data_IF_600084101952
#
_entry.id   IF_600084101952
#
_cell.length_a   1.000
_cell.length_b   1.000
_cell.length_c   1.000
_cell.angle_alpha   90.00
_cell.angle_beta   90.00
_cell.angle_gamma   90.00
#
_symmetry.space_group_name_H-M   'P 1'
#
loop_
_entity.id
_entity.type
_entity.pdbx_description
1 polymer ?
#
# COMPACT_ATOMS: atom_id res chain seq x y z
N UNK A 1 -7.20 -23.76 -21.72
CA UNK A 1 -5.61 -23.66 -22.42
C UNK A 1 -5.76 -22.69 -23.21
N UNK A 2 -5.22 -21.37 -22.70
CA UNK A 2 -5.23 -20.57 -23.62
C UNK A 2 -3.84 -19.89 -24.50
N UNK A 3 -4.36 -20.61 -25.78
CA UNK A 3 -3.43 -20.73 -26.86
C UNK A 3 -2.97 -19.28 -27.68
N UNK A 4 -4.12 -18.53 -27.49
CA UNK A 4 -4.12 -17.26 -28.29
C UNK A 4 -3.68 -16.04 -27.57
N UNK A 5 -2.38 -15.68 -28.80
CA UNK A 5 -1.77 -15.01 -28.01
C UNK A 5 -1.80 -13.51 -29.31
N UNK A 6 -1.69 -12.06 -28.75
CA UNK A 6 -1.97 -11.00 -29.32
C UNK A 6 -0.33 -10.44 -28.76
N UNK A 7 0.86 -10.55 -30.07
CA UNK A 7 2.00 -9.75 -30.18
C UNK A 7 1.79 -8.38 -30.62
N UNK A 8 2.00 -7.12 -29.75
CA UNK A 8 1.65 -6.22 -30.18
C UNK A 8 3.18 -5.56 -30.21
N UNK A 9 3.09 -4.34 -30.94
CA UNK A 9 4.83 -3.53 -31.00
C UNK A 9 3.41 -2.01 -30.75
N UNK A 10 3.95 -1.59 -29.46
CA UNK A 10 3.54 0.62 -29.36
C UNK A 10 4.22 0.95 -30.26
N UNK A 11 3.67 1.85 -31.04
CA UNK A 11 4.58 3.28 -31.77
C UNK A 11 3.47 4.64 -31.66
N UNK A 12 4.21 5.58 -30.96
CA UNK A 12 4.24 6.89 -31.45
C UNK A 12 4.61 7.38 -32.22
N UNK A 13 3.94 8.04 -33.22
CA UNK A 13 4.71 9.55 -34.50
C UNK A 13 5.81 8.37 -35.11
N UNK A 14 5.14 6.71 -35.50
CA UNK A 14 6.31 5.82 -36.06
C UNK A 14 7.33 5.66 -35.69
N UNK A 15 7.87 5.59 -34.16
CA UNK A 15 8.81 4.95 -33.34
C UNK A 15 8.36 4.19 -32.06
N UNK A 16 9.27 3.12 -31.92
CA UNK A 16 8.49 2.48 -30.93
C UNK A 16 8.67 3.41 -29.58
N UNK A 17 7.51 3.30 -28.44
CA UNK A 17 7.25 4.05 -27.45
C UNK A 17 7.60 3.17 -26.66
N UNK A 18 8.56 3.99 -25.94
CA UNK A 18 9.14 3.25 -24.08
C UNK A 18 7.71 3.29 -23.36
N UNK A 19 7.14 2.95 -22.84
CA UNK A 19 6.51 2.65 -21.43
C UNK A 19 7.32 2.52 -20.05
N UNK A 20 8.47 2.13 -19.58
CA UNK A 20 8.94 2.00 -18.77
C UNK A 20 8.23 2.98 -17.29
N UNK A 21 8.15 2.01 -16.39
CA UNK A 21 7.32 2.35 -14.84
C UNK A 21 5.81 2.15 -14.96
N UNK A 22 5.18 1.97 -16.45
CA UNK A 22 3.56 1.95 -16.70
C UNK A 22 3.27 0.61 -16.88
N UNK A 23 2.26 -0.06 -16.00
CA UNK A 23 1.95 -1.35 -16.05
C UNK A 23 0.78 -1.41 -17.35
N UNK A 24 1.10 -1.96 -18.79
CA UNK A 24 0.05 -2.32 -19.73
C UNK A 24 -1.25 -2.99 -18.75
N UNK A 25 -2.83 -2.74 -19.75
CA UNK A 25 -3.23 -3.62 -19.42
C UNK A 25 -4.19 -3.79 -20.92
N UNK A 26 -5.14 -3.99 -21.18
CA UNK A 26 -6.14 -5.11 -22.38
C UNK A 26 -7.42 -4.15 -22.04
N UNK A 27 -8.08 -3.34 -22.51
CA UNK A 27 -9.14 -2.94 -22.58
C UNK A 27 -10.13 -3.35 -23.21
N UNK A 28 -11.28 -4.15 -23.18
CA UNK A 28 -12.51 -4.79 -24.09
C UNK A 28 -13.27 -3.68 -23.71
N UNK A 29 -13.98 -2.84 -24.94
CA UNK A 29 -14.91 -2.19 -24.53
C UNK A 29 -16.37 -2.41 -24.89
N UNK A 30 -17.47 -2.65 -24.18
CA UNK A 30 -18.72 -2.91 -24.07
C UNK A 30 -19.66 -3.42 -25.09
N UNK A 31 -20.03 -4.18 -25.54
CA UNK A 31 -21.17 -3.68 -26.89
C UNK A 31 -22.41 -2.84 -26.42
N UNK A 32 -22.03 -1.77 -27.19
CA UNK A 32 -22.91 -0.70 -27.09
C UNK A 32 -24.69 -1.09 -27.12
N UNK A 33 -25.15 -2.05 -27.64
CA UNK A 33 -26.40 -3.12 -27.50
C UNK A 33 -26.72 -3.07 -25.98
N UNK A 34 -26.05 -3.99 -25.56
CA UNK A 34 -26.38 -4.79 -23.98
C UNK A 34 -25.28 -4.16 -22.73
N UNK A 35 -24.52 -3.03 -23.33
CA UNK A 35 -23.61 -2.59 -22.31
C UNK A 35 -22.51 -3.67 -21.48
N UNK A 36 -22.75 -4.92 -21.95
CA UNK A 36 -21.94 -6.04 -21.47
C UNK A 36 -21.06 -6.21 -22.17
N UNK A 37 -19.89 -6.93 -21.36
CA UNK A 37 -18.51 -7.65 -22.48
C UNK A 37 -17.52 -6.70 -21.72
N UNK A 38 -17.65 -5.93 -20.95
CA UNK A 38 -16.26 -4.85 -20.41
C UNK A 38 -15.09 -6.11 -20.07
N UNK A 39 -13.77 -5.58 -20.36
CA UNK A 39 -12.98 -6.38 -19.42
C UNK A 39 -11.78 -5.43 -19.89
N UNK A 40 -11.07 -5.44 -18.62
CA UNK A 40 -9.49 -4.44 -17.96
C UNK A 40 -9.13 -5.81 -17.05
N UNK A 41 -7.81 -6.23 -18.28
CA UNK A 41 -6.97 -6.99 -17.37
C UNK A 41 -5.24 -6.59 -17.47
N UNK A 42 -4.41 -6.93 -16.71
CA UNK A 42 -3.04 -6.76 -16.92
C UNK A 42 -1.92 -7.55 -17.57
N UNK A 43 -1.67 -7.03 -18.09
CA UNK A 43 -0.62 -7.76 -19.13
C UNK A 43 0.59 -8.27 -18.76
N UNK A 44 0.95 -9.64 -18.65
CA UNK A 44 1.73 -10.21 -17.65
C UNK A 44 3.25 -10.32 -18.21
N UNK A 45 3.22 -10.61 -19.54
CA UNK A 45 4.62 -10.25 -20.26
C UNK A 45 4.67 -9.06 -21.46
N UNK A 46 5.47 -8.24 -21.35
CA UNK A 46 6.16 -7.30 -22.25
C UNK A 46 7.28 -6.65 -22.13
N UNK A 47 7.81 -5.80 -22.47
CA UNK A 47 9.30 -5.32 -22.67
C UNK A 47 9.13 -3.97 -22.95
N UNK A 48 8.93 -3.04 -21.76
CA UNK A 48 8.46 -1.63 -21.84
C UNK A 48 9.73 -0.66 -22.60
N UNK A 49 10.87 -1.21 -22.67
CA UNK A 49 12.05 -0.50 -23.23
C UNK A 49 11.94 -0.52 -25.04
N UNK A 50 11.52 -1.36 -25.40
CA UNK A 50 11.04 -1.74 -26.71
C UNK A 50 9.75 -1.40 -27.32
N UNK A 51 8.83 -1.27 -26.74
CA UNK A 51 7.57 -0.84 -26.86
C UNK A 51 6.56 -2.19 -27.35
N UNK A 52 7.04 -3.70 -26.83
CA UNK A 52 6.61 -4.63 -26.83
C UNK A 52 5.55 -5.03 -25.89
N UNK A 53 4.47 -5.69 -26.44
CA UNK A 53 3.64 -7.15 -25.28
C UNK A 53 3.41 -8.01 -25.53
N UNK A 54 2.70 -8.64 -24.83
CA UNK A 54 2.40 -10.51 -25.58
C UNK A 54 1.11 -10.09 -24.38
N UNK A 55 -0.39 -10.16 -24.92
CA UNK A 55 -1.41 -10.57 -24.80
C UNK A 55 -1.90 -11.62 -24.88
N UNK A 56 -2.05 -12.65 -23.80
CA UNK A 56 -2.84 -13.93 -23.51
C UNK A 56 -4.34 -13.98 -23.17
N UNK A 57 -5.09 -13.93 -24.81
CA UNK A 57 -6.54 -13.69 -24.55
C UNK A 57 -7.41 -14.78 -23.63
N UNK A 58 -7.97 -14.11 -22.60
CA UNK A 58 -8.55 -14.52 -21.96
C UNK A 58 -10.63 -15.14 -22.16
N UNK A 59 -10.95 -15.81 -21.26
CA UNK A 59 -12.28 -15.99 -21.57
C UNK A 59 -12.88 -14.77 -22.03
N UNK A 60 -12.71 -13.80 -20.89
CA UNK A 60 -13.50 -12.45 -21.02
C UNK A 60 -13.18 -11.55 -22.46
N UNK A 61 -11.81 -11.56 -22.86
CA UNK A 61 -11.59 -11.33 -24.20
C UNK A 61 -12.13 -11.85 -25.40
N UNK A 62 -12.54 -13.04 -25.31
CA UNK A 62 -13.56 -14.49 -26.16
C UNK A 62 -14.57 -14.70 -25.74
N UNK A 63 -15.34 -13.73 -24.95
CA UNK A 63 -16.59 -14.08 -24.09
C UNK A 63 -17.82 -13.57 -25.85
N UNK A 64 -17.61 -12.67 -26.50
CA UNK A 64 -18.32 -12.84 -27.72
C UNK A 64 -17.99 -12.75 -29.02
N UNK A 65 -18.40 -13.47 -29.54
CA UNK A 65 -18.18 -14.56 -30.92
C UNK A 65 -19.13 -13.42 -31.56
N UNK A 66 -17.98 -12.60 -32.63
CA UNK A 66 -18.34 -11.38 -33.90
C UNK A 66 -17.02 -10.89 -33.76
N UNK A 67 -17.33 -9.44 -34.08
CA UNK A 67 -16.18 -7.98 -34.34
C UNK A 67 -16.50 -7.89 -32.31
N UNK A 68 -15.18 -7.39 -32.27
CA UNK A 68 -14.99 -6.83 -30.71
C UNK A 68 -13.98 -5.83 -30.98
N UNK A 69 -14.25 -4.84 -30.29
CA UNK A 69 -13.52 -3.18 -30.05
C UNK A 69 -12.53 -3.38 -28.91
N UNK A 70 -11.47 -2.97 -29.05
CA UNK A 70 -10.58 -2.99 -28.27
C UNK A 70 -9.03 -2.05 -27.99
N UNK A 71 -8.60 -1.98 -26.85
CA UNK A 71 -7.11 -1.13 -26.82
C UNK A 71 -6.84 -1.75 -25.95
N UNK A 72 -5.46 -1.11 -25.59
CA UNK A 72 -3.82 -0.71 -24.54
C UNK A 72 -4.25 0.21 -23.71
N UNK A 73 -4.35 0.04 -22.42
CA UNK A 73 -3.94 1.45 -21.36
C UNK A 73 -2.75 1.11 -20.61
N UNK A 74 -2.10 2.37 -20.36
CA UNK A 74 -0.77 1.65 -19.71
C UNK A 74 -0.93 2.86 -18.80
N UNK A 75 -0.59 2.48 -17.38
CA UNK A 75 -0.73 3.25 -16.28
C UNK A 75 -0.03 3.11 -15.09
N UNK A 76 0.67 3.94 -14.47
CA UNK A 76 0.97 4.07 -13.28
C UNK A 76 0.43 4.14 -12.00
N UNK A 77 0.01 2.96 -11.27
CA UNK A 77 -0.32 3.36 -9.65
C UNK A 77 0.31 3.51 -8.65
N UNK A 78 0.00 4.36 -7.68
CA UNK A 78 0.60 4.53 -6.67
C UNK A 78 -0.64 4.35 -5.51
N UNK A 79 -0.70 3.39 -4.84
CA UNK A 79 -2.00 3.19 -4.01
C UNK A 79 -3.19 3.20 -4.36
N UNK A 80 -3.73 4.07 -4.18
CA UNK A 80 -5.34 3.66 -4.79
C UNK A 80 -5.51 4.96 -6.19
N UNK A 81 -4.40 5.92 -6.68
CA UNK A 81 -4.45 7.37 -7.16
C UNK A 81 -3.65 6.45 -8.78
N UNK A 82 -4.75 6.85 -9.86
CA UNK A 82 -3.60 6.88 -11.27
C UNK A 82 -2.70 8.19 -11.55
N UNK A 83 -1.71 8.17 -11.69
CA UNK A 83 -0.97 9.18 -12.00
C UNK A 83 -0.63 9.95 -13.32
N UNK A 84 -0.10 8.53 -14.47
CA UNK A 84 0.33 8.96 -15.36
C UNK A 84 -0.70 7.70 -16.49
N UNK A 85 -1.59 8.32 -17.38
CA UNK A 85 -1.95 7.05 -18.59
C UNK A 85 -1.89 7.69 -19.78
N UNK A 86 -1.78 6.58 -20.90
CA UNK A 86 -1.78 6.96 -21.82
C UNK A 86 -2.57 5.59 -22.67
N UNK A 87 -3.40 5.46 -24.02
CA UNK A 87 -3.89 4.38 -24.31
C UNK A 87 -3.61 4.13 -25.70
N UNK A 88 -3.33 3.07 -26.29
CA UNK A 88 -3.34 3.28 -27.44
C UNK A 88 -4.66 3.50 -28.58
N UNK A 89 -4.90 3.73 -29.83
CA UNK A 89 -5.85 4.17 -30.24
C UNK A 89 -6.62 2.57 -31.05
N UNK A 90 -8.33 2.49 -30.37
CA UNK A 90 -9.05 1.09 -30.69
C UNK A 90 -8.73 0.37 -31.86
N UNK A 91 -8.34 -0.74 -31.62
CA UNK A 91 -8.02 -1.73 -32.84
C UNK A 91 -9.25 -2.87 -32.77
N UNK A 92 -9.50 -3.78 -33.75
CA UNK A 92 -10.68 -4.50 -34.19
C UNK A 92 -10.17 -5.96 -34.12
N UNK A 93 -11.23 -7.37 -33.76
CA UNK A 93 -10.41 -8.22 -33.63
C UNK A 93 -11.91 -9.01 -33.80
N UNK A 94 -12.05 -10.69 -34.05
CA UNK A 94 -12.40 -11.26 -34.62
C UNK A 94 -12.64 -12.53 -33.86
N UNK A 95 -14.07 -12.91 -33.31
CA UNK A 95 -13.53 -13.80 -32.18
C UNK A 95 -14.77 -15.36 -32.80
N UNK A 96 -14.18 -15.94 -33.94
CA UNK A 96 -15.01 -17.34 -34.40
C UNK A 96 -15.62 -18.24 -33.57
N UNK A 97 -16.67 -19.11 -34.51
CA UNK A 97 -17.20 -19.48 -33.01
C UNK A 97 -16.76 -21.09 -33.02
N UNK A 98 -16.64 -21.73 -31.67
CA UNK A 98 -16.12 -22.60 -31.53
C UNK A 98 -17.13 -23.79 -31.59
N UNK A 99 -16.99 -25.01 -31.43
CA UNK A 99 -18.25 -26.06 -30.76
C UNK A 99 -18.42 -25.84 -29.69
N UNK A 100 -17.45 -25.58 -28.81
CA UNK A 100 -18.13 -25.31 -27.43
C UNK A 100 -18.52 -23.50 -27.20
N UNK A 101 -19.77 -23.51 -26.21
CA UNK A 101 -20.23 -22.57 -26.02
C UNK A 101 -20.07 -22.09 -24.15
N UNK A 102 -19.42 -21.17 -24.13
CA UNK A 102 -18.82 -20.76 -22.26
C UNK A 102 -20.41 -20.14 -22.08
N UNK A 103 -21.25 -20.26 -21.46
CA UNK A 103 -21.95 -19.48 -20.61
C UNK A 103 -21.21 -18.72 -19.21
N UNK A 104 -21.71 -17.28 -19.76
CA UNK A 104 -21.13 -16.08 -18.78
C UNK A 104 -22.43 -15.27 -17.87
N UNK A 105 -22.05 -15.08 -16.92
CA UNK A 105 -22.83 -14.77 -15.55
C UNK A 105 -22.86 -13.13 -15.86
N UNK A 106 -24.51 -12.85 -15.54
CA UNK A 106 -24.55 -10.91 -15.81
C UNK A 106 -23.39 -10.71 -14.67
N UNK A 107 -22.76 -9.84 -14.96
CA UNK A 107 -21.81 -8.69 -14.13
C UNK A 107 -22.57 -8.26 -12.57
N UNK A 108 -21.60 -8.65 -11.30
CA UNK A 108 -22.88 -7.98 -10.34
C UNK A 108 -21.74 -7.37 -9.53
N UNK A 109 -20.71 -6.97 -10.06
CA UNK A 109 -19.61 -6.73 -9.14
C UNK A 109 -20.32 -5.84 -7.82
N UNK A 110 -21.03 -4.68 -8.08
CA UNK A 110 -21.80 -3.93 -7.02
C UNK A 110 -22.58 -4.78 -6.25
N UNK A 111 -23.14 -5.69 -6.48
CA UNK A 111 -24.18 -7.04 -5.85
C UNK A 111 -23.28 -7.18 -4.89
N UNK A 112 -21.97 -8.02 -4.95
CA UNK A 112 -21.47 -8.86 -4.14
C UNK A 112 -20.50 -7.73 -3.24
N UNK A 113 -19.79 -6.65 -3.18
CA UNK A 113 -19.97 -5.61 -2.53
C UNK A 113 -20.36 -5.48 -1.45
N UNK A 114 -21.38 -4.39 -2.16
CA UNK A 114 -23.00 -4.82 -1.21
C UNK A 114 -23.42 -5.87 -0.13
N UNK A 115 -22.99 -7.16 -0.63
CA UNK A 115 -23.46 -8.19 0.40
C UNK A 115 -22.15 -8.23 1.50
N UNK A 116 -21.06 -8.42 0.66
CA UNK A 116 -19.55 -8.33 1.93
C UNK A 116 -19.84 -7.16 2.65
N UNK A 117 -20.19 -5.75 2.24
CA UNK A 117 -20.64 -4.81 3.34
C UNK A 117 -21.79 -4.98 4.01
N UNK A 118 -22.87 -5.72 3.83
CA UNK A 118 -23.90 -5.98 4.65
C UNK A 118 -23.62 -6.61 5.51
N UNK A 119 -22.81 -7.83 5.24
CA UNK A 119 -21.86 -9.42 5.99
C UNK A 119 -21.13 -8.59 6.94
N UNK A 120 -20.18 -8.12 6.73
CA UNK A 120 -19.38 -7.45 7.63
C UNK A 120 -20.42 -6.57 8.68
N UNK A 121 -21.12 -5.51 8.48
CA UNK A 121 -21.57 -4.64 9.07
C UNK A 121 -22.60 -5.67 10.09
N UNK A 122 -23.41 -6.64 9.70
CA UNK A 122 -23.83 -7.62 10.56
C UNK A 122 -23.09 -8.84 11.61
N UNK A 123 -21.84 -8.39 11.38
CA UNK A 123 -21.29 -9.23 11.98
C UNK A 123 -20.74 -8.49 13.16
N UNK A 124 -20.48 -6.84 13.32
CA UNK A 124 -20.07 -6.07 13.84
C UNK A 124 -21.06 -6.01 14.91
N UNK A 125 -22.36 -5.74 14.37
CA UNK A 125 -23.77 -5.59 15.31
C UNK A 125 -24.28 -6.62 15.81
N UNK A 126 -23.74 -8.12 15.42
CA UNK A 126 -24.17 -9.17 16.31
C UNK A 126 -22.83 -8.92 17.43
N UNK A 127 -21.68 -9.00 16.89
CA UNK A 127 -20.67 -8.71 17.47
C UNK A 127 -20.59 -8.20 18.85
N UNK A 128 -21.03 -7.13 18.81
CA UNK A 128 -20.72 -6.04 19.88
C UNK A 128 -21.73 -6.40 20.51
N UNK A 129 -23.41 -7.08 20.44
CA UNK A 129 -23.99 -7.40 21.40
C UNK A 129 -23.76 -8.83 21.99
N UNK A 130 -23.09 -9.62 21.14
CA UNK A 130 -22.37 -10.85 21.57
C UNK A 130 -21.50 -10.51 23.05
N UNK A 131 -20.39 -9.41 22.54
CA UNK A 131 -19.37 -9.13 23.22
C UNK A 131 -20.26 -8.23 24.85
N UNK A 132 -20.78 -7.38 24.38
CA UNK A 132 -21.26 -6.61 25.71
C UNK A 132 -22.25 -7.89 26.90
N UNK A 133 -23.16 -8.53 26.35
CA UNK A 133 -23.43 -9.68 27.23
C UNK A 133 -22.61 -10.82 27.56
N UNK A 134 -21.43 -11.55 26.85
CA UNK A 134 -20.22 -11.87 27.69
C UNK A 134 -19.40 -10.84 28.83
N UNK A 135 -19.05 -9.93 28.59
CA UNK A 135 -18.59 -9.22 29.74
C UNK A 135 -19.74 -8.74 30.57
N UNK A 136 -21.00 -8.38 30.99
CA UNK A 136 -22.00 -8.69 31.27
C UNK A 136 -21.79 -10.00 32.09
N UNK A 137 -22.23 -10.98 31.92
CA UNK A 137 -22.46 -12.16 32.10
C UNK A 137 -20.94 -12.66 33.12
N UNK A 138 -19.74 -12.37 32.90
CA UNK A 138 -18.62 -12.22 33.54
C UNK A 138 -18.03 -11.02 34.39
N UNK A 139 -18.89 -10.03 34.72
CA UNK A 139 -18.96 -9.14 35.65
C UNK A 139 -18.08 -9.06 37.08
N UNK A 140 -18.89 -10.12 37.96
CA UNK A 140 -18.43 -10.29 39.26
C UNK A 140 -17.12 -10.97 39.63
N UNK A 141 -16.75 -11.60 38.32
CA UNK A 141 -15.29 -12.42 38.10
C UNK A 141 -14.46 -11.30 38.01
N UNK A 142 -14.77 -10.14 36.79
CA UNK A 142 -14.07 -9.26 36.16
C UNK A 142 -13.59 -8.44 37.75
N UNK A 143 -14.74 -8.15 37.84
CA UNK A 143 -14.65 -6.60 39.13
C UNK A 143 -13.79 -7.36 40.33
N UNK A 144 -13.65 -8.32 40.48
CA UNK A 144 -12.77 -8.93 41.91
C UNK A 144 -12.13 -9.61 41.55
N UNK A 145 -10.97 -9.20 40.20
CA UNK A 145 -10.00 -9.96 39.76
C UNK A 145 -8.49 -9.31 40.49
N UNK A 146 -8.80 -7.92 40.41
CA UNK A 146 -6.97 -7.27 40.88
C UNK A 146 -7.67 -6.33 42.79
N UNK A 147 -8.29 -6.56 43.37
CA UNK A 147 -8.76 -6.07 44.46
C UNK A 147 -7.97 -5.13 44.95
N UNK A 148 -7.85 -3.84 44.86
CA UNK A 148 -7.31 -2.69 45.29
C UNK A 148 -6.07 -2.30 44.26
N UNK A 149 -5.93 -3.01 43.03
CA UNK A 149 -5.08 -2.71 41.91
C UNK A 149 -3.90 -2.67 41.96
N UNK A 150 -3.14 -3.77 42.69
CA UNK A 150 -2.11 -3.97 42.75
C UNK A 150 -1.45 -4.68 41.76
N UNK A 151 -1.96 -5.19 40.94
CA UNK A 151 -1.55 -6.21 39.67
C UNK A 151 -1.83 -5.05 38.27
N UNK A 152 -3.23 -4.28 38.65
CA UNK A 152 -2.88 -3.04 37.81
C UNK A 152 -2.02 -2.16 37.72
N UNK A 153 -1.39 -1.58 39.08
CA UNK A 153 0.09 -1.37 39.00
C UNK A 153 1.04 -1.35 38.30
N UNK A 154 1.45 -2.58 38.35
CA UNK A 154 2.89 -3.24 37.91
C UNK A 154 2.86 -3.35 36.30
N UNK A 155 1.48 -3.87 36.02
CA UNK A 155 0.92 -3.56 34.59
C UNK A 155 1.51 -2.27 33.94
N UNK A 156 1.01 -1.23 34.32
CA UNK A 156 1.34 0.10 33.85
C UNK A 156 2.87 0.32 34.18
N UNK A 157 3.32 -0.23 35.02
CA UNK A 157 5.26 0.02 35.02
C UNK A 157 5.72 -0.51 33.86
N UNK A 158 5.10 -2.16 33.64
CA UNK A 158 5.58 -2.95 32.55
C UNK A 158 5.12 -1.90 31.10
N UNK A 159 3.56 -1.53 30.92
CA UNK A 159 3.15 -1.09 30.16
C UNK A 159 4.03 0.26 29.38
N UNK A 160 4.63 0.74 30.50
CA UNK A 160 5.85 2.24 30.56
C UNK A 160 6.98 1.87 29.60
N UNK A 161 7.72 0.16 30.29
CA UNK A 161 8.96 0.23 29.81
C UNK A 161 8.55 -0.81 28.08
N UNK A 162 7.18 -1.04 28.49
CA UNK A 162 7.11 -1.94 26.72
C UNK A 162 7.02 -0.55 26.09
N UNK A 163 6.46 0.58 25.75
CA UNK A 163 5.98 1.54 25.37
C UNK A 163 7.32 2.64 24.71
N UNK A 164 8.49 2.27 25.63
CA UNK A 164 10.26 2.99 25.55
C UNK A 164 10.66 2.23 24.59
N UNK A 165 10.54 0.80 25.36
CA UNK A 165 11.57 -0.07 24.86
C UNK A 165 11.29 -1.29 23.72
N UNK A 166 10.24 -1.73 23.65
CA UNK A 166 9.78 -2.79 22.87
C UNK A 166 9.23 -2.40 21.31
N UNK A 167 9.65 -2.32 20.21
CA UNK A 167 9.66 -2.16 18.97
C UNK A 167 8.00 -3.00 18.59
N UNK A 168 6.68 -2.32 18.89
CA UNK A 168 5.32 -3.03 18.60
C UNK A 168 4.65 -2.11 18.24
N UNK A 169 4.77 -0.47 18.32
CA UNK A 169 3.84 0.35 18.58
C UNK A 169 3.51 1.46 17.41
N UNK A 170 4.43 1.96 16.73
CA UNK A 170 4.71 2.59 15.85
C UNK A 170 5.05 2.27 14.78
N UNK A 171 4.52 2.36 13.14
CA UNK A 171 5.25 1.41 11.97
C UNK A 171 4.83 2.52 11.03
N UNK A 172 6.34 2.49 10.49
CA UNK A 172 6.62 3.56 9.10
C UNK A 172 7.21 2.84 7.95
N UNK A 173 7.06 3.40 6.86
CA UNK A 173 7.48 2.68 5.63
C UNK A 173 8.01 3.69 5.15
N UNK A 174 9.32 3.17 4.45
CA UNK A 174 10.48 3.47 3.79
C UNK A 174 10.30 2.57 2.30
N UNK A 175 10.01 3.35 1.04
CA UNK A 175 10.15 2.92 -0.28
C UNK A 175 11.74 3.07 -0.72
N UNK A 176 12.52 1.92 -1.21
CA UNK A 176 13.78 2.37 -1.86
C UNK A 176 13.75 2.05 -2.89
N UNK A 177 15.30 1.86 -3.31
CA UNK A 177 15.35 1.17 -4.96
C UNK A 177 15.49 -0.16 -5.13
N UNK A 178 16.61 -0.64 -4.18
CA UNK A 178 17.44 -1.98 -4.18
C UNK A 178 16.32 -3.02 -4.15
N UNK A 179 16.91 -4.15 -4.59
CA UNK A 179 15.66 -5.23 -4.36
C UNK A 179 16.10 -6.19 -3.43
N UNK A 180 17.00 -5.45 -2.50
CA UNK A 180 17.74 -6.80 -1.66
C UNK A 180 16.92 -5.71 0.21
N UNK A 181 17.52 -6.43 1.06
CA UNK A 181 16.96 -5.67 2.22
C UNK A 181 18.19 -4.73 2.90
N UNK A 182 17.81 -3.81 2.77
CA UNK A 182 18.78 -2.28 3.38
C UNK A 182 18.53 -2.74 4.91
N UNK A 183 19.87 -2.45 5.34
CA UNK A 183 19.36 -1.72 6.80
C UNK A 183 19.50 -0.59 7.20
N UNK A 184 18.36 -0.44 8.44
CA UNK A 184 17.72 1.15 8.98
C UNK A 184 17.90 0.99 10.18
N UNK A 185 18.62 2.17 10.54
CA UNK A 185 18.83 3.04 11.88
C UNK A 185 18.12 3.97 12.20
N UNK A 186 17.59 4.10 13.42
CA UNK A 186 16.69 4.99 13.73
C UNK A 186 17.13 5.74 15.11
N UNK A 187 17.21 7.09 14.95
CA UNK A 187 17.44 8.01 15.99
C UNK A 187 16.45 9.00 16.50
N UNK A 188 16.42 9.57 17.93
CA UNK A 188 15.54 10.28 17.89
C UNK A 188 16.39 11.42 18.55
N UNK A 189 16.07 12.41 18.75
CA UNK A 189 16.95 13.65 19.48
C UNK A 189 15.42 14.62 19.64
N UNK A 190 16.46 16.05 19.77
CA UNK A 190 15.42 17.46 20.30
C UNK A 190 16.32 18.37 20.28
N UNK A 191 15.44 19.79 19.53
CA UNK A 191 16.24 20.95 19.56
C UNK A 191 17.68 20.75 18.62
N UNK A 192 17.33 20.37 17.63
CA UNK A 192 18.32 20.02 16.29
C UNK A 192 18.71 20.88 15.87
N UNK A 193 19.83 21.51 15.29
CA UNK A 193 19.76 22.81 14.30
C UNK A 193 18.65 23.13 13.66
N UNK A 194 18.23 24.53 13.92
CA UNK A 194 16.66 25.21 12.99
C UNK A 194 15.41 24.30 13.26
N UNK A 195 15.38 23.82 14.53
CA UNK A 195 14.45 23.08 15.56
C UNK A 195 13.54 23.88 16.46
N UNK A 196 14.67 24.50 17.12
CA UNK A 196 14.30 25.09 18.24
C UNK A 196 13.19 26.20 17.97
N UNK A 197 12.46 26.29 19.09
CA UNK A 197 11.31 27.29 19.20
C UNK A 197 11.62 28.79 19.14
N UNK A 198 12.38 29.15 19.54
CA UNK A 198 12.85 30.73 19.71
C UNK A 198 13.80 30.92 18.21
N UNK A 199 14.24 30.14 17.35
CA UNK A 199 15.26 30.63 16.45
C UNK A 199 16.54 29.95 16.46
N UNK A 200 16.97 29.84 15.83
CA UNK A 200 18.70 29.37 16.00
C UNK A 200 19.84 29.84 17.23
N UNK A 201 20.40 28.73 17.74
CA UNK A 201 21.17 28.82 18.67
C UNK A 201 20.36 29.59 20.42
N UNK A 202 19.26 29.09 19.95
CA UNK A 202 18.40 29.60 21.54
C UNK A 202 18.19 28.47 22.41
N UNK A 203 18.00 27.03 22.37
CA UNK A 203 17.82 26.14 23.21
C UNK A 203 19.13 25.56 23.90
N UNK A 204 18.85 25.09 25.00
CA UNK A 204 19.86 24.87 26.35
C UNK A 204 20.88 23.58 25.89
N UNK A 205 21.13 23.42 24.50
CA UNK A 205 22.17 22.79 24.34
C UNK A 205 22.48 23.01 22.86
N UNK A 206 23.37 23.72 22.52
CA UNK A 206 23.46 24.08 21.30
C UNK A 206 24.12 22.48 19.88
N UNK A 207 23.43 22.30 18.74
CA UNK A 207 23.73 21.59 17.97
C UNK A 207 22.69 20.26 17.89
N UNK A 208 22.10 20.07 19.39
CA UNK A 208 20.96 18.77 19.80
C UNK A 208 21.23 18.71 20.92
N UNK A 209 20.04 18.18 21.78
CA UNK A 209 20.01 17.48 23.32
C UNK A 209 20.28 16.03 23.41
N UNK A 210 20.43 15.11 24.15
CA UNK A 210 20.33 13.31 24.04
C UNK A 210 20.35 13.11 22.62
N UNK A 211 20.91 11.93 21.78
CA UNK A 211 20.29 11.44 20.73
C UNK A 211 20.18 10.20 21.17
N UNK A 212 19.16 9.23 21.04
CA UNK A 212 18.62 8.20 21.55
C UNK A 212 18.30 7.05 20.58
N UNK A 213 19.40 6.41 20.23
CA UNK A 213 19.01 5.10 19.58
C UNK A 213 18.01 4.35 19.60
N UNK A 214 16.87 4.24 18.47
CA UNK A 214 15.34 3.47 18.62
C UNK A 214 15.74 2.36 18.73
N UNK A 215 15.01 1.20 19.31
CA UNK A 215 14.65 0.18 19.25
C UNK A 215 14.48 -0.78 18.33
N UNK A 216 14.23 -0.71 17.19
CA UNK A 216 13.08 -1.74 16.07
C UNK A 216 12.97 -2.99 15.71
N UNK A 217 11.80 -3.01 14.49
CA UNK A 217 12.19 -4.00 14.23
C UNK A 217 11.87 -4.27 12.92
N UNK A 218 12.33 -4.84 11.94
CA UNK A 218 12.60 -4.54 10.58
C UNK A 218 11.60 -6.06 9.43
N UNK A 219 10.77 -5.15 8.77
CA UNK A 219 10.16 -6.78 8.13
C UNK A 219 10.02 -6.07 6.62
N UNK A 220 10.36 -6.53 5.63
CA UNK A 220 10.52 -6.57 4.05
C UNK A 220 9.55 -6.92 3.28
N UNK A 221 9.07 -6.15 1.94
CA UNK A 221 8.24 -6.27 1.16
C UNK A 221 9.60 -5.77 0.13
N UNK A 222 9.33 -6.31 -1.34
CA UNK A 222 10.15 -5.97 -2.46
C UNK A 222 9.89 -4.43 -2.85
N UNK A 223 11.48 -3.62 -2.62
CA UNK A 223 11.59 -2.17 -2.96
C UNK A 223 10.52 -1.04 -1.11
N UNK A 224 10.00 -1.78 -0.55
CA UNK A 224 9.97 -1.68 0.57
C UNK A 224 10.64 -2.05 2.24
N UNK A 225 10.61 -1.11 2.85
CA UNK A 225 10.97 -1.61 4.40
C UNK A 225 10.16 -1.03 5.56
N UNK A 226 9.63 -1.95 6.39
CA UNK A 226 8.48 -1.31 7.19
C UNK A 226 9.19 -1.25 8.63
N UNK A 227 9.18 -0.20 9.50
CA UNK A 227 10.12 0.23 10.80
C UNK A 227 8.96 0.43 11.51
N UNK A 228 9.24 -0.67 12.01
CA UNK A 228 8.52 -0.97 13.62
C UNK A 228 9.15 -0.44 14.73
N UNK A 229 8.61 0.71 15.34
CA UNK A 229 9.65 1.52 16.75
C UNK A 229 8.80 1.33 17.88
N UNK A 230 8.51 1.20 19.02
CA UNK A 230 8.05 1.79 20.17
C UNK A 230 7.31 3.37 19.85
N UNK A 231 6.28 2.77 20.39
CA UNK A 231 4.76 3.90 20.67
C UNK A 231 5.27 5.30 21.57
N UNK A 232 6.19 5.16 22.36
CA UNK A 232 6.76 6.95 22.78
C UNK A 232 7.13 7.29 21.83
N UNK A 233 8.22 6.89 20.76
CA UNK A 233 9.24 7.83 19.88
C UNK A 233 7.94 7.89 18.71
N UNK A 234 6.74 7.88 18.72
CA UNK A 234 5.96 8.45 17.38
C UNK A 234 5.94 9.73 17.47
N UNK A 235 6.15 10.05 15.98
CA UNK A 235 6.19 11.63 15.79
C UNK A 235 5.23 11.97 15.14
N UNK A 236 4.21 12.70 14.87
CA UNK A 236 3.12 13.04 13.69
C UNK A 236 3.51 14.37 12.70
N UNK A 237 4.57 14.38 12.43
CA UNK A 237 5.54 15.35 11.97
C UNK A 237 5.43 15.79 10.44
N UNK A 238 5.87 16.59 10.33
CA UNK A 238 6.56 16.84 8.58
C UNK A 238 8.02 16.04 8.02
N UNK A 239 7.22 14.78 6.81
CA UNK A 239 8.73 14.27 6.79
C UNK A 239 9.17 14.89 5.50
N UNK A 240 10.77 14.82 5.38
CA UNK A 240 11.22 15.53 4.92
C UNK A 240 12.59 14.41 4.48
N UNK A 241 12.35 13.70 3.06
CA UNK A 241 14.04 13.61 2.86
C UNK A 241 14.77 14.64 2.28
N UNK A 242 15.53 14.09 3.21
CA UNK A 242 17.20 15.19 3.42
C UNK A 242 17.99 14.93 2.41
N UNK A 243 18.59 13.32 1.96
CA UNK A 243 19.25 13.30 1.25
C UNK A 243 18.55 11.60 0.37
N UNK A 244 19.34 10.73 -0.36
CA UNK A 244 19.02 9.56 -0.69
C UNK A 244 19.49 8.90 0.38
N UNK A 245 19.85 8.99 1.19
CA UNK A 245 19.67 7.87 2.40
C UNK A 245 19.47 8.21 3.85
N UNK A 246 18.53 9.88 3.99
CA UNK A 246 18.69 10.19 5.07
C UNK A 246 16.84 10.28 4.75
N UNK A 247 15.98 10.26 5.79
CA UNK A 247 14.82 10.87 6.07
C UNK A 247 14.71 11.15 7.80
N UNK A 248 13.36 11.80 7.34
CA UNK A 248 13.39 13.00 9.02
C UNK A 248 11.92 13.12 9.02
N UNK A 249 11.40 13.01 10.05
CA UNK A 249 10.59 13.75 10.79
C UNK A 249 10.14 14.33 11.72
N UNK A 250 9.83 15.76 11.56
CA UNK A 250 10.13 16.42 12.09
C UNK A 250 8.57 17.20 12.83
N UNK A 251 8.68 17.68 13.88
CA UNK A 251 7.85 18.28 15.00
C UNK A 251 8.11 18.99 16.04
N UNK A 252 8.20 20.35 15.32
CA UNK A 252 8.70 21.36 16.16
C UNK A 252 9.69 20.97 16.41
N UNK A 253 10.48 21.22 17.61
CA UNK A 253 11.69 20.95 18.34
C UNK A 253 11.84 19.14 18.45
N UNK A 254 11.41 18.20 18.20
CA UNK A 254 11.41 17.02 17.85
C UNK A 254 11.74 16.01 16.41
N UNK A 255 12.89 15.25 16.49
CA UNK A 255 12.95 14.71 15.54
C UNK A 255 13.13 13.74 15.42
N UNK A 256 12.84 12.48 14.19
CA UNK A 256 13.33 11.44 14.51
C UNK A 256 13.92 11.14 13.02
N UNK A 257 14.67 10.07 13.27
CA UNK A 257 15.89 10.29 11.45
C UNK A 257 16.51 8.59 11.40
N UNK A 258 15.82 8.71 10.01
CA UNK A 258 15.54 7.37 9.79
C UNK A 258 17.14 7.53 8.75
N UNK A 259 17.86 6.47 9.01
CA UNK A 259 19.44 6.58 7.95
C UNK A 259 19.14 4.87 7.25
N UNK A 260 19.12 4.43 5.96
CA UNK A 260 19.25 3.64 5.33
C UNK A 260 20.94 3.58 4.95
N UNK A 261 21.13 2.07 4.85
CA UNK A 261 22.53 1.73 3.94
C UNK A 261 22.23 1.04 2.44
N UNK A 262 23.08 1.36 1.57
CA UNK A 262 23.47 0.57 0.38
C UNK A 262 21.74 1.13 -0.84
N UNK A 263 21.20 1.47 0.08
CA UNK A 263 19.93 1.67 -0.76
C UNK A 263 19.32 2.97 -0.96
N UNK A 264 18.55 3.82 -1.80
CA UNK A 264 18.17 5.14 -2.05
C UNK A 264 16.79 4.86 -1.31
N UNK A 265 16.60 5.92 -0.49
CA UNK A 265 14.88 6.45 -0.12
C UNK A 265 14.30 7.35 -1.32
N UNK A 266 13.02 6.44 -1.94
CA UNK A 266 12.38 6.93 -2.80
C UNK A 266 11.16 7.72 -2.09
N UNK A 267 10.43 7.13 -0.98
CA UNK A 267 9.49 8.14 -0.34
C UNK A 267 9.47 7.09 1.31
N UNK A 268 8.99 7.98 1.87
CA UNK A 268 8.48 7.58 3.63
C UNK A 268 7.37 8.05 3.81
N UNK A 269 6.39 7.22 4.66
CA UNK A 269 5.27 7.55 5.59
C UNK A 269 4.92 6.58 6.19
N UNK A 270 3.57 6.95 6.86
CA UNK A 270 3.00 6.00 8.37
C UNK A 270 2.57 5.50 8.03
N UNK A 271 2.48 4.32 8.48
CA UNK A 271 1.69 2.80 7.93
C UNK A 271 0.28 3.01 8.06
N UNK A 272 -1.12 2.74 7.04
CA UNK A 272 -1.82 2.51 7.79
C UNK A 272 -2.67 1.69 7.41
N UNK A 273 -3.10 1.02 8.37
CA UNK A 273 -4.46 -0.41 8.28
C UNK A 273 -5.32 -0.05 7.32
N UNK A 274 -5.19 -0.18 6.00
CA UNK A 274 -6.47 0.13 5.43
C UNK A 274 -7.25 -1.36 4.94
#
# INVERSE_FOLDING_TARGET
>A
MNSQAIIAQIVENGQPKNFEGLQPFFCLMAQEITGQGVSEEAVISFDATKGTLTYIASANALQMVGRNEAYFSFRKQEGEQWIEQFSTRTFHYIVEKSIYSQPFKDSNYWWTFKELYRIFNQYIEDGKKSWEEFVEANREILESIDPGGKLLEKVFDLEKVISEKVPNGFKFVLEHDSEYQPEVKVTAYKNSISTETDGLDTGTVFGGETIYNVPLFLSYDRQKAYVEIPISYKVDGEIILQDDETLLIIDKSQVLCFKMTDAKITKGYAFTNK
#
